data_IF_288103539675
#
_entry.id   IF_288103539675
#
_cell.length_a   1.000
_cell.length_b   1.000
_cell.length_c   1.000
_cell.angle_alpha   90.00
_cell.angle_beta   90.00
_cell.angle_gamma   90.00
#
_symmetry.space_group_name_H-M   'P 1'
#
loop_
_entity.id
_entity.type
_entity.pdbx_description
1 polymer ?
#
# COMPACT_ATOMS: atom_id res chain seq x y z
N UNK A 1 -1.88 -25.21 -7.47
CA UNK A 1 -2.14 -23.38 -6.54
C UNK A 1 -1.20 -23.72 -5.44
N UNK A 2 -0.03 -22.09 -5.31
CA UNK A 2 0.57 -22.26 -4.58
C UNK A 2 -0.23 -22.35 -3.17
N UNK A 3 0.42 -23.29 -1.90
CA UNK A 3 -0.65 -23.01 -1.11
C UNK A 3 -0.57 -21.31 -0.40
N UNK A 4 -1.77 -20.97 -0.25
CA UNK A 4 -1.55 -19.81 1.17
C UNK A 4 -1.26 -19.99 2.34
N UNK A 5 0.07 -19.41 2.57
CA UNK A 5 0.87 -19.45 4.00
C UNK A 5 -0.35 -19.27 5.01
N UNK A 6 -1.04 -20.47 5.38
CA UNK A 6 -1.84 -20.52 7.15
C UNK A 6 -1.01 -19.49 8.32
N UNK A 7 -1.67 -18.27 8.61
CA UNK A 7 -1.32 -17.26 9.88
C UNK A 7 -1.47 -17.99 10.46
N UNK A 8 -0.16 -17.98 11.60
CA UNK A 8 -0.28 -18.17 13.10
C UNK A 8 -0.36 -17.36 14.01
N UNK A 9 -1.51 -17.47 15.05
CA UNK A 9 -1.88 -16.31 15.58
C UNK A 9 -0.98 -16.37 16.84
N UNK A 10 -0.53 -16.02 17.64
CA UNK A 10 -0.04 -15.42 19.08
C UNK A 10 -0.76 -14.21 20.00
N UNK A 11 -0.01 -14.37 21.39
CA UNK A 11 -0.73 -13.10 22.25
C UNK A 11 -0.66 -11.96 21.77
N UNK A 12 0.46 -11.46 20.76
CA UNK A 12 1.21 -9.89 20.60
C UNK A 12 0.83 -9.76 19.25
N UNK A 13 0.03 -11.12 18.35
CA UNK A 13 -0.04 -10.70 17.08
C UNK A 13 0.37 -12.01 16.48
N UNK A 14 0.43 -11.73 14.86
CA UNK A 14 0.55 -13.05 14.06
C UNK A 14 1.67 -13.45 13.34
N UNK A 15 1.98 -14.40 13.05
CA UNK A 15 3.37 -14.50 11.93
C UNK A 15 2.59 -14.97 10.79
N UNK A 16 2.80 -14.79 9.62
CA UNK A 16 2.74 -14.78 8.38
C UNK A 16 3.95 -15.05 7.22
N UNK A 17 3.98 -16.14 6.15
CA UNK A 17 5.45 -16.18 5.62
C UNK A 17 6.52 -16.23 6.55
N UNK A 18 6.93 -16.61 7.73
CA UNK A 18 7.71 -16.45 8.78
C UNK A 18 8.40 -15.15 9.11
N UNK A 19 7.65 -13.80 9.19
CA UNK A 19 7.48 -12.52 9.32
C UNK A 19 6.35 -12.73 10.46
N UNK A 20 6.58 -12.15 11.78
CA UNK A 20 6.21 -11.49 12.69
C UNK A 20 5.49 -10.55 12.76
N UNK A 21 4.22 -10.26 13.32
CA UNK A 21 3.69 -9.20 12.85
C UNK A 21 3.33 -8.74 14.64
N UNK A 22 3.81 -7.54 15.20
CA UNK A 22 3.46 -7.45 16.57
C UNK A 22 2.28 -5.80 16.57
N UNK A 23 0.73 -6.51 16.11
CA UNK A 23 -0.14 -5.43 16.21
C UNK A 23 -0.91 -6.11 17.18
N UNK A 24 -2.44 -5.18 17.27
CA UNK A 24 -3.34 -5.03 18.06
C UNK A 24 -4.28 -6.10 17.40
N UNK A 25 -4.49 -7.64 18.74
CA UNK A 25 -5.75 -8.66 18.34
C UNK A 25 -6.87 -8.01 17.38
N UNK A 26 -7.08 -6.82 17.47
CA UNK A 26 -8.34 -6.62 16.69
C UNK A 26 -7.85 -6.58 14.85
N UNK A 27 -7.01 -7.35 14.44
CA UNK A 27 -6.23 -7.38 13.22
C UNK A 27 -5.75 -8.79 13.12
N UNK A 28 -7.14 -9.50 12.55
CA UNK A 28 -7.23 -11.02 12.22
C UNK A 28 -6.74 -11.37 11.18
N UNK A 29 -5.53 -11.63 10.92
CA UNK A 29 -4.66 -12.44 9.90
C UNK A 29 -5.62 -13.37 8.56
N UNK A 30 -5.19 -12.74 7.19
CA UNK A 30 -5.68 -13.73 6.32
C UNK A 30 -4.69 -14.41 5.35
N UNK A 31 -3.92 -13.41 4.52
CA UNK A 31 -3.07 -13.97 3.62
C UNK A 31 -1.96 -13.08 3.33
N UNK A 32 -0.92 -13.55 2.82
CA UNK A 32 0.64 -13.00 2.01
C UNK A 32 0.09 -12.23 1.03
N UNK A 33 0.09 -11.13 0.83
CA UNK A 33 0.02 -10.24 0.01
C UNK A 33 0.63 -9.98 -1.22
N UNK A 34 2.02 -9.43 -0.72
CA UNK A 34 2.90 -9.23 -1.06
C UNK A 34 4.94 -9.03 -0.26
N UNK A 35 5.46 -9.59 -1.16
CA UNK A 35 6.89 -9.85 -0.43
C UNK A 35 7.68 -8.59 -1.12
N UNK A 36 8.65 -7.69 -0.69
CA UNK A 36 9.03 -6.66 -1.53
C UNK A 36 10.13 -6.76 -0.46
N UNK A 37 11.66 -5.67 -0.73
CA UNK A 37 12.94 -5.39 -0.09
C UNK A 37 12.49 -4.59 1.19
N UNK A 38 11.34 -3.81 1.36
CA UNK A 38 11.54 -3.84 2.54
C UNK A 38 10.06 -4.33 3.71
N UNK A 39 10.11 -5.42 3.26
CA UNK A 39 9.14 -6.08 4.45
C UNK A 39 7.80 -7.07 3.70
N UNK A 40 6.95 -7.28 4.64
CA UNK A 40 5.74 -8.76 3.99
C UNK A 40 5.03 -7.83 4.05
N UNK A 41 3.90 -7.52 3.24
CA UNK A 41 2.54 -6.95 3.13
C UNK A 41 1.50 -8.39 3.35
N UNK A 42 0.60 -8.57 4.23
CA UNK A 42 -0.01 -9.21 4.53
C UNK A 42 -2.01 -8.25 4.75
N UNK A 43 -2.93 -9.49 4.18
CA UNK A 43 -4.22 -8.91 4.19
C UNK A 43 -4.92 -9.42 5.46
N UNK A 44 -5.71 -8.05 6.33
CA UNK A 44 -6.08 -8.96 7.49
C UNK A 44 -8.00 -8.44 7.88
N UNK A 45 -8.95 -8.78 8.58
CA UNK A 45 -9.63 -7.96 8.51
C UNK A 45 -9.32 -7.10 10.40
N UNK A 46 -9.88 -6.40 10.23
CA UNK A 46 -9.96 -5.19 11.26
C UNK A 46 -11.45 -5.72 11.95
N UNK A 47 -11.21 -6.63 12.96
CA UNK A 47 -12.30 -7.16 13.81
C UNK A 47 -13.70 -6.17 14.20
N UNK A 48 -12.71 -5.09 14.53
CA UNK A 48 -13.46 -3.78 15.08
C UNK A 48 -14.55 -3.51 14.03
N UNK A 49 -13.71 -2.77 13.17
CA UNK A 49 -14.73 -2.02 11.48
C UNK A 49 -15.28 -2.93 10.47
N UNK A 50 -15.14 -4.44 11.28
CA UNK A 50 -15.33 -5.26 10.21
C UNK A 50 -15.08 -5.02 8.49
N UNK A 51 -13.62 -4.19 8.47
CA UNK A 51 -13.11 -4.10 7.24
C UNK A 51 -12.18 -5.16 7.01
N UNK A 52 -11.87 -5.30 6.01
CA UNK A 52 -10.38 -5.87 5.55
C UNK A 52 -9.20 -4.85 4.78
N UNK A 53 -8.19 -4.82 5.21
CA UNK A 53 -6.83 -4.05 5.54
C UNK A 53 -5.93 -4.75 4.89
N UNK A 54 -5.00 -3.72 4.39
CA UNK A 54 -3.40 -4.18 3.78
C UNK A 54 -2.75 -3.54 5.49
N UNK A 55 -1.76 -4.82 5.82
CA UNK A 55 -0.49 -4.24 6.69
C UNK A 55 0.56 -4.59 6.14
N UNK A 56 1.40 -3.49 5.62
CA UNK A 56 2.66 -3.29 5.55
C UNK A 56 3.55 -3.23 6.63
N UNK A 57 4.54 -4.08 7.01
CA UNK A 57 5.37 -4.02 8.19
C UNK A 57 6.95 -3.38 7.06
N UNK A 58 7.38 -2.43 7.95
CA UNK A 58 8.68 -1.88 7.85
C UNK A 58 9.68 -1.98 8.78
N UNK A 59 10.58 -3.04 8.57
CA UNK A 59 11.39 -2.95 9.66
C UNK A 59 12.82 -2.88 9.04
N UNK A 60 14.31 -2.63 10.11
CA UNK A 60 14.76 -2.01 10.58
C UNK A 60 13.69 0.07 10.44
N UNK A 61 13.39 -0.01 11.71
CA UNK A 61 13.17 1.48 11.36
C UNK A 61 14.32 2.95 11.13
N UNK A 62 15.55 2.09 12.49
CA UNK A 62 16.32 2.85 12.66
C UNK A 62 18.03 2.78 12.32
N UNK A 63 17.67 1.31 11.78
CA UNK A 63 18.91 0.63 10.67
C UNK A 63 19.34 1.53 9.45
N UNK A 64 19.36 2.34 8.85
CA UNK A 64 19.38 3.28 7.50
C UNK A 64 18.58 4.54 7.43
N UNK A 65 18.96 5.69 7.75
CA UNK A 65 19.04 7.13 7.65
C UNK A 65 18.22 7.08 6.08
N UNK A 66 18.73 6.94 5.35
CA UNK A 66 17.86 6.86 3.96
C UNK A 66 16.73 5.65 4.20
N UNK A 67 16.21 4.67 4.80
CA UNK A 67 15.35 4.21 4.41
C UNK A 67 14.08 4.75 5.29
N UNK A 68 14.35 5.02 6.77
CA UNK A 68 13.81 6.22 7.45
C UNK A 68 13.22 7.02 6.60
N UNK A 69 13.66 7.67 6.11
CA UNK A 69 13.43 9.27 4.81
C UNK A 69 12.65 8.82 4.72
N UNK A 70 12.84 7.76 3.47
CA UNK A 70 12.12 7.36 2.49
C UNK A 70 10.15 6.85 3.09
N UNK A 71 10.31 6.07 4.04
CA UNK A 71 9.50 5.49 4.74
C UNK A 71 8.41 7.25 5.20
N UNK A 72 9.19 7.92 6.05
CA UNK A 72 8.68 8.64 6.46
C UNK A 72 8.00 9.76 5.15
N UNK A 73 8.61 10.04 4.44
CA UNK A 73 7.73 10.74 3.16
C UNK A 73 7.14 10.25 2.40
N UNK A 74 6.61 8.84 2.37
CA UNK A 74 5.83 8.03 1.93
C UNK A 74 4.31 8.00 2.91
N UNK A 75 4.43 7.94 4.32
CA UNK A 75 3.44 8.29 5.19
C UNK A 75 3.27 9.79 5.13
N UNK A 76 4.36 10.97 4.93
CA UNK A 76 3.33 12.40 4.78
C UNK A 76 3.01 12.32 3.76
N UNK A 77 3.32 11.69 2.23
CA UNK A 77 2.43 12.24 1.16
C UNK A 77 1.38 11.48 0.97
N UNK A 78 1.23 10.07 1.80
CA UNK A 78 -0.48 9.17 1.65
C UNK A 78 -1.08 10.66 2.85
N UNK A 79 -0.97 11.19 3.89
CA UNK A 79 -1.78 11.95 4.49
C UNK A 79 -1.92 13.45 4.04
N UNK A 80 -0.62 14.27 3.62
CA UNK A 80 -1.16 15.28 2.43
C UNK A 80 -2.25 15.06 1.56
N UNK A 81 -2.14 13.85 0.53
CA UNK A 81 -3.02 13.66 -0.45
C UNK A 81 -4.33 13.19 0.14
N UNK A 82 -4.97 12.82 1.36
CA UNK A 82 -6.10 12.53 1.96
C UNK A 82 -6.52 11.25 1.64
N UNK A 83 -8.02 11.22 1.61
CA UNK A 83 -8.47 10.25 1.06
C UNK A 83 -9.05 10.74 -0.75
N UNK A 84 -8.57 9.98 -1.39
CA UNK A 84 -8.91 10.45 -3.06
C UNK A 84 -9.13 8.97 -3.41
N UNK A 85 -10.03 8.87 -4.34
CA UNK A 85 -10.89 7.40 -4.84
C UNK A 85 -9.76 6.64 -5.82
N UNK A 86 -8.76 7.59 -6.31
CA UNK A 86 -7.16 6.67 -7.31
C UNK A 86 -6.05 6.82 -6.55
N UNK A 87 -5.96 6.86 -5.46
CA UNK A 87 -4.84 7.05 -4.35
C UNK A 87 -4.79 6.05 -3.13
N UNK A 88 -3.96 5.21 -3.18
CA UNK A 88 -4.07 4.54 -1.69
C UNK A 88 -4.36 5.57 -0.52
N UNK A 89 -5.24 5.02 0.22
CA UNK A 89 -5.39 5.72 1.72
C UNK A 89 -4.56 5.09 2.54
N UNK A 90 -3.76 5.86 3.56
CA UNK A 90 -3.18 5.38 4.74
C UNK A 90 -4.66 5.49 6.15
N UNK A 91 -5.21 4.17 6.65
CA UNK A 91 -5.98 3.86 7.45
C UNK A 91 -5.71 3.80 8.72
N UNK A 92 -4.53 3.57 8.91
CA UNK A 92 -3.86 3.68 10.53
C UNK A 92 -2.27 3.47 10.22
N UNK A 93 -2.00 3.44 11.62
CA UNK A 93 -0.30 3.57 12.06
C UNK A 93 -0.49 3.27 13.08
N UNK A 94 0.65 1.91 13.74
CA UNK A 94 1.31 1.72 14.34
C UNK A 94 2.46 1.03 14.95
N UNK A 95 3.51 0.99 16.03
CA UNK A 95 4.05 1.00 16.46
C UNK A 95 4.71 -0.25 17.13
N UNK A 96 6.06 -0.99 16.83
CA UNK A 96 6.65 -1.78 18.05
C UNK A 96 8.10 -1.46 18.66
N UNK A 97 7.98 -0.27 19.48
CA UNK A 97 9.47 0.81 19.91
C UNK A 97 10.37 -0.70 20.35
N UNK A 98 10.13 -1.62 20.67
CA UNK A 98 10.86 -2.76 21.41
C UNK A 98 11.60 -3.45 20.37
N UNK A 99 10.87 -3.18 19.36
CA UNK A 99 11.33 -4.10 18.23
C UNK A 99 11.83 -3.44 16.81
N UNK A 100 11.31 -1.98 16.81
CA UNK A 100 12.03 -1.28 15.62
C UNK A 100 11.40 -1.25 14.32
N UNK A 101 9.56 -1.27 14.99
CA UNK A 101 9.02 -1.94 13.87
C UNK A 101 8.06 -1.04 13.27
N UNK A 102 7.33 -0.54 12.03
CA UNK A 102 6.27 0.35 11.54
C UNK A 102 5.42 -0.44 10.93
N UNK A 103 4.08 -0.52 11.07
CA UNK A 103 3.01 -1.09 10.53
C UNK A 103 2.08 -0.27 10.06
N UNK A 104 1.47 -0.12 9.11
CA UNK A 104 1.01 0.75 8.08
C UNK A 104 -0.15 0.00 7.38
N UNK A 105 -1.66 0.18 8.07
CA UNK A 105 -2.68 -0.04 7.78
C UNK A 105 -3.12 0.96 6.40
N UNK A 106 -3.20 0.16 5.81
CA UNK A 106 -3.64 0.51 3.82
C UNK A 106 -4.87 0.08 3.34
N UNK A 107 -5.36 0.27 2.27
CA UNK A 107 -7.13 -0.01 2.20
C UNK A 107 -5.80 -1.13 1.30
N UNK A 108 -7.18 -2.11 0.78
CA UNK A 108 -6.88 -3.36 0.16
C UNK A 108 -7.21 -3.53 -1.41
N UNK A 109 -6.77 -3.94 -1.92
CA UNK A 109 -7.01 -4.27 -3.67
C UNK A 109 -6.88 -5.59 -3.79
N UNK A 110 -7.42 -6.16 -4.70
CA UNK A 110 -7.15 -7.83 -5.36
C UNK A 110 -5.93 -8.00 -5.93
N UNK A 111 -5.44 -6.86 -6.62
CA UNK A 111 -4.42 -7.28 -7.21
C UNK A 111 -3.70 -6.16 -7.86
N UNK A 112 -2.51 -6.24 -8.58
CA UNK A 112 -1.39 -5.08 -9.72
C UNK A 112 -2.37 -4.91 -10.93
N UNK A 113 -1.79 -4.19 -12.02
CA UNK A 113 -2.01 -3.79 -12.85
C UNK A 113 -1.31 -4.77 -13.93
N UNK A 114 -0.01 -5.07 -13.44
CA UNK A 114 0.65 -6.27 -14.06
C UNK A 114 0.24 -7.16 -14.19
N UNK A 115 -0.44 -8.30 -12.99
CA UNK A 115 -0.95 -9.19 -12.67
C UNK A 115 -2.23 -9.21 -13.84
N UNK A 116 -2.91 -7.83 -13.81
CA UNK A 116 -4.16 -8.34 -14.87
C UNK A 116 -3.93 -7.90 -16.26
N UNK A 117 -2.57 -7.41 -16.61
CA UNK A 117 -2.03 -7.34 -17.67
C UNK A 117 -1.57 -8.90 -18.16
N UNK A 118 -0.56 -9.49 -17.62
CA UNK A 118 -0.40 -10.71 -17.17
C UNK A 118 -1.36 -12.00 -17.85
N UNK A 119 -2.49 -11.91 -16.97
CA UNK A 119 -3.78 -12.48 -17.06
C UNK A 119 -4.35 -13.26 -18.34
N UNK A 120 -5.29 -14.00 -18.23
CA UNK A 120 -5.76 -14.65 -19.47
C UNK A 120 -7.09 -14.01 -19.50
N UNK A 121 -7.51 -12.94 -18.54
CA UNK A 121 -8.33 -12.22 -19.04
C UNK A 121 -8.30 -10.50 -19.60
N UNK A 122 -9.26 -10.97 -20.53
CA UNK A 122 -8.99 -10.11 -21.63
C UNK A 122 -9.55 -8.71 -21.59
N UNK A 123 -9.04 -7.45 -21.46
CA UNK A 123 -9.21 -6.31 -21.54
C UNK A 123 -10.03 -5.69 -22.64
N UNK A 124 -10.90 -5.27 -22.35
CA UNK A 124 -11.97 -4.20 -23.25
C UNK A 124 -11.23 -3.09 -24.02
N UNK A 125 -11.62 -2.34 -25.16
CA UNK A 125 -11.18 -0.66 -25.00
C UNK A 125 -12.00 0.12 -23.27
N UNK A 126 -13.23 -0.40 -23.18
CA UNK A 126 -14.19 -0.19 -22.21
C UNK A 126 -13.03 0.15 -20.85
N UNK A 127 -12.83 -0.85 -20.61
CA UNK A 127 -11.78 -1.34 -19.36
C UNK A 127 -10.58 -0.42 -19.46
N UNK A 128 -9.75 -0.34 -20.61
CA UNK A 128 -9.02 0.20 -20.58
C UNK A 128 -9.22 2.12 -21.03
N UNK A 129 -9.98 2.12 -21.07
CA UNK A 129 -10.59 3.89 -21.03
C UNK A 129 -10.88 4.04 -19.35
N UNK A 130 -11.49 3.32 -18.61
CA UNK A 130 -11.77 3.36 -17.20
C UNK A 130 -10.36 3.55 -16.57
N UNK A 131 -9.29 2.41 -16.85
CA UNK A 131 -8.08 2.48 -16.00
C UNK A 131 -7.62 3.62 -16.51
N UNK A 132 -7.11 3.94 -17.64
CA UNK A 132 -6.81 5.38 -18.11
C UNK A 132 -7.64 6.46 -17.31
N UNK A 133 -8.36 6.38 -17.65
CA UNK A 133 -8.79 7.73 -16.99
C UNK A 133 -8.17 7.87 -15.43
N UNK A 134 -9.29 6.77 -14.25
CA UNK A 134 -8.74 7.06 -12.98
C UNK A 134 -6.80 7.19 -12.83
N UNK A 135 -6.44 6.47 -13.43
CA UNK A 135 -5.07 6.93 -13.56
C UNK A 135 -4.84 8.63 -13.76
N UNK A 136 -5.12 9.03 -14.48
CA UNK A 136 -5.10 10.15 -14.90
C UNK A 136 -6.04 10.96 -13.62
N UNK A 137 -7.05 10.74 -13.27
CA UNK A 137 -7.86 11.68 -12.27
C UNK A 137 -6.32 11.41 -10.89
N UNK A 138 -6.17 10.47 -10.07
CA UNK A 138 -5.29 10.55 -9.44
C UNK A 138 -3.42 10.96 -9.79
N UNK A 139 -3.19 11.11 -10.85
CA UNK A 139 -2.18 11.84 -11.02
C UNK A 139 -2.45 13.11 -11.02
N UNK A 140 -3.61 13.73 -11.96
CA UNK A 140 -4.23 15.57 -11.60
C UNK A 140 -4.17 15.21 -10.11
N UNK A 141 -4.63 14.90 -9.27
CA UNK A 141 -5.17 14.67 -7.70
C UNK A 141 -3.20 14.96 -6.93
N UNK A 142 -2.62 14.10 -7.43
CA UNK A 142 -0.83 14.40 -7.17
C UNK A 142 -0.15 15.70 -7.10
N UNK A 143 -0.76 16.19 -8.62
CA UNK A 143 0.14 17.15 -8.99
C UNK A 143 -0.52 18.52 -8.39
N UNK A 144 -1.55 18.85 -7.80
CA UNK A 144 -2.41 19.51 -7.44
C UNK A 144 -2.26 19.57 -6.06
N UNK A 145 -1.58 18.91 -5.53
CA UNK A 145 -0.86 18.78 -4.33
C UNK A 145 0.52 19.37 -4.38
N UNK A 146 1.33 19.33 -5.81
CA UNK A 146 2.81 19.37 -5.79
C UNK A 146 3.34 18.26 -5.99
N UNK A 147 2.56 17.05 -5.76
CA UNK A 147 3.24 15.62 -5.86
C UNK A 147 3.65 14.95 -7.00
N UNK A 148 4.82 14.82 -7.54
CA UNK A 148 5.12 14.28 -8.35
C UNK A 148 5.36 12.57 -7.76
N UNK A 149 4.89 11.76 -8.65
CA UNK A 149 4.94 10.11 -8.84
C UNK A 149 6.24 9.84 -8.99
N UNK A 150 7.03 9.53 -10.03
CA UNK A 150 8.26 9.47 -10.77
C UNK A 150 8.19 8.22 -10.34
N UNK A 151 7.34 6.89 -10.23
CA UNK A 151 7.39 5.50 -10.58
C UNK A 151 6.53 4.92 -11.12
N UNK A 152 5.88 5.63 -11.89
CA UNK A 152 4.69 4.84 -12.62
C UNK A 152 4.39 4.12 -13.34
N UNK A 153 4.25 2.53 -12.77
CA UNK A 153 4.37 1.28 -13.59
C UNK A 153 3.23 0.88 -13.30
N UNK A 154 2.98 -0.87 -14.11
CA UNK A 154 1.65 -1.63 -13.85
C UNK A 154 1.73 -2.49 -12.55
N UNK A 155 3.01 -2.40 -12.25
CA UNK A 155 3.04 -3.11 -10.56
C UNK A 155 3.05 -2.05 -9.42
N UNK A 156 3.09 -1.08 -9.57
CA UNK A 156 2.34 0.14 -8.65
C UNK A 156 1.08 0.92 -8.84
N UNK A 157 0.29 0.27 -9.73
CA UNK A 157 -1.54 0.59 -9.79
C UNK A 157 -2.31 -0.66 -9.25
N UNK A 158 -2.68 -0.48 -8.03
CA UNK A 158 -3.72 -1.55 -7.93
C UNK A 158 -5.11 -1.63 -8.44
N UNK A 159 -5.60 -2.25 -8.85
CA UNK A 159 -6.79 -2.72 -8.81
C UNK A 159 -7.70 -3.63 -8.41
N UNK A 160 -8.66 -3.43 -8.10
CA UNK A 160 -10.13 -4.78 -7.80
C UNK A 160 -11.13 -4.87 -9.01
N UNK A 161 -11.88 -6.09 -8.50
CA UNK A 161 -12.53 -6.93 -9.76
C UNK A 161 -13.97 -5.79 -10.02
N UNK A 162 -13.98 -4.59 -9.28
CA UNK A 162 -14.99 -3.52 -9.98
C UNK A 162 -14.35 -2.66 -10.86
N UNK A 163 -12.72 -2.66 -11.44
CA UNK A 163 -12.23 -2.08 -12.24
C UNK A 163 -11.62 -1.04 -11.54
N UNK A 164 -11.55 -0.46 -10.00
CA UNK A 164 -11.44 0.70 -9.25
C UNK A 164 -9.64 0.39 -9.62
N UNK A 165 -8.87 1.47 -9.81
CA UNK A 165 -7.78 1.52 -9.78
C UNK A 165 -6.98 2.53 -8.74
N UNK A 166 -6.38 2.26 -8.26
CA UNK A 166 -5.90 2.71 -6.89
C UNK A 166 -4.33 3.14 -6.84
N UNK A 167 -3.61 3.99 -7.45
CA UNK A 167 -2.20 4.17 -7.52
C UNK A 167 -1.71 3.91 -6.14
N UNK A 168 -0.30 3.20 -6.46
CA UNK A 168 0.72 3.13 -4.88
C UNK A 168 2.12 3.17 -5.25
N UNK A 169 2.67 2.84 -4.21
CA UNK A 169 4.16 3.02 -4.06
C UNK A 169 4.22 4.66 -4.43
N UNK A 170 4.26 5.64 -3.22
CA UNK A 170 5.05 6.68 -3.43
C UNK A 170 6.16 7.42 -3.26
N UNK A 171 7.21 6.09 -3.28
CA UNK A 171 8.68 5.93 -2.44
C UNK A 171 9.65 6.93 -3.25
N UNK A 172 9.42 6.54 -4.31
CA UNK A 172 9.74 7.05 -5.36
C UNK A 172 9.21 9.01 -5.73
N UNK A 173 8.39 9.06 -4.83
CA UNK A 173 7.81 10.59 -4.95
C UNK A 173 8.14 11.41 -4.66
N UNK A 174 8.38 13.06 -4.91
CA UNK A 174 8.88 13.91 -4.31
C UNK A 174 7.83 14.89 -4.56
N UNK A 175 8.00 16.20 -3.42
CA UNK A 175 7.13 16.97 -3.69
C UNK A 175 8.32 17.83 -4.34
N UNK A 176 7.35 18.64 -5.28
CA UNK A 176 8.48 19.72 -6.11
C UNK A 176 8.43 21.00 -5.21
N UNK A 177 9.95 21.06 -5.01
CA UNK A 177 10.67 22.04 -4.57
C UNK A 177 10.55 23.71 -5.28
N UNK A 178 9.97 23.41 -6.02
CA UNK A 178 9.84 25.07 -6.81
C UNK A 178 8.21 25.31 -6.62
N UNK A 179 7.95 26.02 -5.85
CA UNK A 179 6.51 26.99 -6.39
C UNK A 179 6.20 27.88 -4.81
N UNK A 180 7.08 27.50 -4.02
CA UNK A 180 6.98 28.54 -2.72
C UNK A 180 7.85 29.62 -2.69
N UNK A 181 7.67 30.52 -3.69
CA UNK A 181 8.19 32.17 -3.82
C UNK A 181 7.28 32.16 -5.31
N UNK A 182 6.46 33.22 -5.20
CA UNK A 182 5.61 34.26 -5.33
C UNK A 182 4.41 34.64 -4.40
#
# INVERSE_FOLDING_TARGET
MPKHATPVKHENGFTINGCTFHVDKKYDPIDAIGQGSYGVVCSVLNTATKEKVAIKKITPMAGDEWDATHTLREIRLMRCLGEHENIISLKDLTMCVEKDELYMMMELADTDLHRLIQSSCPLTEGHIRVIMYQLLSGVKAMHDNGVLHRDLKPGNLLINKDCELKAINIFSSRFLIHWIDH
#
